data_IF_312662757953
#
_entry.id   IF_312662757953
#
_cell.length_a   1.000
_cell.length_b   1.000
_cell.length_c   1.000
_cell.angle_alpha   90.00
_cell.angle_beta   90.00
_cell.angle_gamma   90.00
#
_symmetry.space_group_name_H-M   'P 1'
#
loop_
_entity.id
_entity.type
_entity.pdbx_description
1 polymer ?
#
# COMPACT_ATOMS: atom_id res chain seq x y z
N UNK A 1 1.85 -12.22 -34.81
CA UNK A 1 1.44 -11.23 -34.28
C UNK A 1 0.35 -11.29 -32.87
N UNK A 2 -0.02 -12.59 -33.35
CA UNK A 2 -1.55 -12.98 -32.07
C UNK A 2 -1.14 -13.63 -30.98
N UNK A 3 -0.01 -14.29 -30.72
CA UNK A 3 0.12 -14.39 -29.72
C UNK A 3 1.17 -13.72 -28.47
N UNK A 4 1.51 -12.29 -29.14
CA UNK A 4 1.70 -11.32 -27.46
C UNK A 4 0.48 -10.45 -27.22
N UNK A 5 -1.01 -10.55 -28.13
CA UNK A 5 -1.57 -9.77 -27.56
C UNK A 5 -2.50 -10.75 -26.12
N UNK A 6 -2.48 -12.03 -26.48
CA UNK A 6 -3.17 -12.73 -25.37
C UNK A 6 -2.86 -12.93 -23.65
N UNK A 7 -1.61 -13.30 -23.50
CA UNK A 7 -0.75 -12.53 -22.48
C UNK A 7 -0.81 -11.55 -21.90
N UNK A 8 -1.02 -10.75 -22.21
CA UNK A 8 -1.29 -9.19 -21.59
C UNK A 8 -2.58 -9.05 -21.18
N UNK A 9 -3.28 -10.07 -22.04
CA UNK A 9 -5.00 -9.83 -21.49
C UNK A 9 -5.32 -11.02 -20.00
N UNK A 10 -4.29 -11.83 -19.88
CA UNK A 10 -4.06 -12.84 -18.83
C UNK A 10 -3.40 -12.12 -17.88
N UNK A 11 -2.62 -11.20 -17.93
CA UNK A 11 -1.90 -10.43 -16.60
C UNK A 11 -3.06 -9.28 -16.27
N UNK A 12 -3.44 -8.82 -16.76
CA UNK A 12 -4.51 -8.14 -16.83
C UNK A 12 -5.83 -8.28 -16.13
N UNK A 13 -6.38 -9.58 -16.77
CA UNK A 13 -7.22 -10.29 -15.60
C UNK A 13 -6.93 -10.56 -14.38
N UNK A 14 -5.65 -10.97 -13.94
CA UNK A 14 -5.15 -11.34 -13.02
C UNK A 14 -5.29 -10.23 -12.33
N UNK A 15 -5.03 -9.66 -12.60
CA UNK A 15 -4.59 -7.57 -11.93
C UNK A 15 -5.98 -7.53 -11.15
N UNK A 16 -6.90 -7.64 -12.10
CA UNK A 16 -8.15 -6.79 -11.84
C UNK A 16 -8.72 -8.06 -10.96
N UNK A 17 -8.91 -9.42 -10.96
CA UNK A 17 -9.31 -10.41 -10.05
C UNK A 17 -8.46 -10.45 -8.41
N UNK A 18 -7.45 -9.70 -8.88
CA UNK A 18 -6.57 -9.54 -7.46
C UNK A 18 -6.77 -8.51 -6.55
N UNK A 19 -7.21 -7.58 -7.28
CA UNK A 19 -7.71 -5.69 -7.05
C UNK A 19 -9.33 -5.72 -7.56
N UNK A 20 -9.76 -6.39 -6.88
CA UNK A 20 -11.71 -6.09 -7.36
C UNK A 20 -12.05 -5.22 -6.37
N UNK A 21 -11.55 -5.10 -4.91
CA UNK A 21 -12.41 -4.23 -3.99
C UNK A 21 -11.88 -2.99 -4.47
N UNK A 22 -10.47 -2.90 -4.86
CA UNK A 22 -10.04 -1.34 -5.08
C UNK A 22 -10.59 -1.34 -6.44
N UNK A 23 -10.81 -1.93 -7.47
CA UNK A 23 -11.13 -1.11 -8.89
C UNK A 23 -12.45 -1.12 -8.58
N UNK A 24 -13.70 -1.69 -7.62
CA UNK A 24 -14.71 -1.49 -7.51
C UNK A 24 -15.06 -0.43 -6.93
N UNK A 25 -14.74 -0.41 -5.57
CA UNK A 25 -15.34 0.27 -4.54
C UNK A 25 -14.23 1.57 -3.97
N UNK A 26 -12.86 1.54 -4.50
CA UNK A 26 -11.89 1.98 -4.23
C UNK A 26 -11.27 2.66 -2.47
N UNK A 27 -10.65 2.76 -3.04
CA UNK A 27 -9.48 2.64 -1.74
C UNK A 27 -8.12 2.23 -1.55
N UNK A 28 -7.99 1.51 -0.74
CA UNK A 28 -6.34 0.69 -0.74
C UNK A 28 -6.84 -1.06 -1.86
N UNK A 29 -5.59 -0.42 -2.54
CA UNK A 29 -5.01 -1.65 -3.46
C UNK A 29 -4.28 -2.53 -2.31
N UNK A 30 -4.69 -3.57 -2.66
CA UNK A 30 -4.10 -4.93 -2.52
C UNK A 30 -2.38 -5.31 -2.24
N UNK A 31 -1.92 -5.98 -1.43
CA UNK A 31 -0.53 -5.92 -1.35
C UNK A 31 -0.17 -7.04 -2.59
N UNK A 32 0.08 -6.36 -3.78
CA UNK A 32 0.62 -7.59 -4.64
C UNK A 32 1.96 -7.07 -5.46
N UNK A 33 2.94 -8.19 -5.49
CA UNK A 33 4.46 -7.71 -6.10
C UNK A 33 3.64 -8.82 -7.73
N UNK A 34 5.46 -8.11 -8.50
CA UNK A 34 5.32 -9.30 -9.35
C UNK A 34 5.59 -10.34 -9.69
N UNK A 35 6.12 -10.90 -8.80
CA UNK A 35 6.20 -12.06 -8.28
C UNK A 35 5.04 -13.24 -8.48
N UNK A 36 4.14 -12.51 -7.76
CA UNK A 36 3.07 -13.38 -7.50
C UNK A 36 1.79 -13.67 -8.85
N UNK A 37 1.90 -12.07 -9.75
CA UNK A 37 1.50 -12.35 -10.96
C UNK A 37 2.21 -13.38 -11.61
N UNK A 38 3.34 -13.34 -11.91
CA UNK A 38 4.50 -14.06 -12.61
C UNK A 38 4.13 -15.37 -12.40
N UNK A 39 3.97 -16.54 -10.88
CA UNK A 39 3.47 -17.44 -10.35
C UNK A 39 2.27 -17.86 -11.09
N UNK A 40 0.96 -17.11 -10.81
CA UNK A 40 -0.04 -17.08 -11.40
C UNK A 40 -0.46 -17.28 -13.02
N UNK A 41 0.63 -16.86 -13.50
CA UNK A 41 0.24 -16.45 -15.17
C UNK A 41 1.59 -17.74 -15.55
N UNK A 42 2.31 -17.92 -15.07
CA UNK A 42 3.64 -19.01 -15.63
C UNK A 42 4.41 -18.26 -16.20
N UNK A 43 4.31 -16.80 -16.24
CA UNK A 43 5.02 -16.07 -17.23
C UNK A 43 6.46 -15.39 -16.39
N UNK A 44 7.96 -15.50 -16.45
CA UNK A 44 8.50 -14.59 -16.34
C UNK A 44 8.09 -13.40 -15.59
N UNK A 45 8.94 -12.68 -14.82
CA UNK A 45 8.99 -11.74 -14.11
C UNK A 45 8.95 -10.78 -15.14
N UNK A 46 10.18 -10.54 -15.84
CA UNK A 46 10.07 -9.71 -16.76
C UNK A 46 9.26 -9.60 -18.27
N UNK A 47 8.88 -10.55 -18.35
CA UNK A 47 7.46 -10.43 -19.37
C UNK A 47 6.58 -9.68 -19.01
N UNK A 48 6.02 -9.95 -17.51
CA UNK A 48 4.89 -9.20 -17.00
C UNK A 48 5.11 -7.95 -17.06
N UNK A 49 6.04 -7.59 -16.28
CA UNK A 49 6.94 -6.06 -16.25
C UNK A 49 6.48 -5.49 -17.51
N UNK A 50 7.10 -5.91 -18.72
CA UNK A 50 6.71 -5.66 -20.07
C UNK A 50 5.13 -5.76 -20.38
N UNK A 51 4.35 -6.16 -20.00
CA UNK A 51 3.26 -6.15 -20.09
C UNK A 51 2.28 -4.87 -19.71
N UNK A 52 2.68 -4.75 -18.67
CA UNK A 52 2.07 -3.88 -17.59
C UNK A 52 2.81 -2.41 -18.19
N UNK A 53 4.06 -2.31 -18.14
CA UNK A 53 4.41 -1.06 -18.82
C UNK A 53 3.81 -0.14 -19.79
N UNK A 54 3.51 0.99 -19.40
CA UNK A 54 2.37 2.16 -19.98
C UNK A 54 1.22 1.07 -20.41
N UNK A 55 0.89 1.33 -19.29
CA UNK A 55 -0.98 0.57 -19.31
C UNK A 55 -1.36 1.01 -17.98
N UNK A 56 -2.88 1.39 -18.23
CA UNK A 56 -3.61 2.10 -17.27
C UNK A 56 -4.70 1.37 -17.09
N UNK A 57 -5.42 1.28 -15.93
CA UNK A 57 -7.13 0.78 -15.30
C UNK A 57 -7.37 1.66 -15.30
N UNK A 58 -8.92 1.94 -15.69
CA UNK A 58 -9.98 3.14 -15.54
C UNK A 58 -10.38 2.48 -14.30
N UNK A 59 -10.62 2.87 -13.27
CA UNK A 59 -11.68 2.95 -12.18
C UNK A 59 -12.38 3.82 -11.80
N UNK A 60 -13.36 3.66 -10.64
CA UNK A 60 -14.12 4.52 -9.99
C UNK A 60 -13.86 5.61 -9.29
N UNK A 61 -12.24 5.69 -9.40
CA UNK A 61 -11.57 7.09 -8.61
C UNK A 61 -10.62 7.50 -9.80
N UNK A 62 -10.64 6.87 -11.14
CA UNK A 62 -10.25 7.86 -12.11
C UNK A 62 -9.52 7.23 -12.73
N UNK A 63 -8.54 7.43 -13.62
CA UNK A 63 -7.10 6.54 -14.08
C UNK A 63 -6.22 6.49 -13.65
N UNK A 64 -5.86 4.73 -13.42
CA UNK A 64 -4.02 4.75 -12.34
C UNK A 64 -3.40 3.74 -13.42
N UNK A 65 -2.23 3.86 -13.21
CA UNK A 65 -1.00 3.06 -13.67
C UNK A 65 -1.03 1.77 -13.17
N UNK A 66 -1.10 0.93 -13.96
CA UNK A 66 -1.25 -0.51 -13.52
C UNK A 66 0.21 -0.85 -12.56
N UNK A 67 1.36 0.05 -13.01
CA UNK A 67 2.76 -0.44 -12.58
C UNK A 67 2.42 0.46 -11.47
N UNK A 68 1.85 1.53 -10.75
CA UNK A 68 1.43 2.02 -9.54
C UNK A 68 1.12 1.27 -8.37
N UNK A 69 -0.13 0.01 -8.65
CA UNK A 69 -1.02 -0.76 -8.15
C UNK A 69 0.44 -1.92 -7.08
N UNK A 70 1.65 -1.79 -7.84
CA UNK A 70 2.52 -2.93 -7.38
C UNK A 70 3.73 -2.21 -6.29
N UNK A 71 3.28 -2.54 -4.87
CA UNK A 71 3.76 -1.78 -4.09
C UNK A 71 5.22 -2.89 -4.09
N UNK A 72 6.32 -2.12 -3.91
CA UNK A 72 7.72 -2.79 -3.29
C UNK A 72 7.53 -2.79 -1.92
N UNK A 73 6.66 -3.80 -1.98
CA UNK A 73 6.60 -4.26 -0.29
C UNK A 73 7.69 -5.00 0.60
N UNK A 74 8.08 -3.69 1.47
CA UNK A 74 9.14 -4.20 2.64
C UNK A 74 8.17 -5.38 3.06
N UNK A 75 9.01 -6.32 2.37
CA UNK A 75 8.99 -7.77 3.14
C UNK A 75 9.46 -7.79 4.56
N UNK A 76 9.06 -7.63 5.38
CA UNK A 76 9.12 -7.73 6.84
C UNK A 76 8.42 -8.82 7.44
N UNK A 77 9.52 -10.01 7.55
CA UNK A 77 9.08 -11.44 9.02
C UNK A 77 7.61 -11.98 8.62
N UNK A 78 7.44 -13.42 8.20
CA UNK A 78 6.70 -14.42 8.25
C UNK A 78 4.95 -13.62 8.46
N UNK A 79 4.45 -13.87 7.00
CA UNK A 79 3.16 -13.83 6.81
C UNK A 79 2.21 -12.81 6.78
N UNK A 80 2.64 -11.31 7.02
CA UNK A 80 1.91 -10.12 6.58
C UNK A 80 2.64 -9.20 5.94
N UNK A 81 2.03 -9.40 4.85
CA UNK A 81 2.78 -8.27 3.79
C UNK A 81 2.04 -6.22 4.22
N UNK A 82 3.07 -5.68 4.71
CA UNK A 82 3.18 -4.36 4.80
C UNK A 82 2.93 -3.71 4.00
N UNK A 83 1.85 -3.39 3.59
CA UNK A 83 1.76 -1.79 2.57
C UNK A 83 2.15 -1.00 3.05
N UNK A 84 2.74 0.28 2.24
CA UNK A 84 2.92 1.73 3.18
C UNK A 84 1.54 2.23 3.68
N UNK A 85 0.73 2.22 2.29
CA UNK A 85 -0.86 2.40 2.72
C UNK A 85 -1.27 1.79 3.43
N UNK A 86 -0.87 0.75 3.65
CA UNK A 86 -1.45 -0.13 5.42
C UNK A 86 -1.17 0.70 6.61
N UNK A 87 0.29 1.03 6.53
CA UNK A 87 1.00 1.77 7.93
C UNK A 87 0.34 3.21 8.30
N UNK A 88 0.23 4.08 6.84
CA UNK A 88 -0.22 5.39 6.48
C UNK A 88 -2.27 5.17 7.39
N UNK A 89 -2.98 4.20 7.31
CA UNK A 89 -3.73 3.63 7.51
C UNK A 89 -4.31 3.59 9.30
N UNK A 90 -3.01 2.76 9.51
CA UNK A 90 -2.92 2.44 11.10
C UNK A 90 -2.30 3.64 11.89
N UNK A 91 -1.86 4.70 10.85
CA UNK A 91 -1.11 5.89 11.51
C UNK A 91 -2.37 6.40 12.16
N UNK A 92 -3.14 6.79 11.06
CA UNK A 92 -4.53 7.16 10.58
C UNK A 92 -5.15 7.16 11.70
N UNK A 93 -5.76 5.65 12.40
CA UNK A 93 -6.76 4.98 12.89
C UNK A 93 -6.24 5.13 14.50
N UNK A 94 -4.85 5.46 15.13
CA UNK A 94 -4.29 5.71 16.35
C UNK A 94 -4.63 6.76 16.72
N UNK A 95 -3.87 7.52 15.96
CA UNK A 95 -4.35 9.28 15.98
C UNK A 95 -5.76 9.40 15.95
N UNK A 96 -6.66 9.12 15.40
CA UNK A 96 -8.08 9.32 15.66
C UNK A 96 -8.55 8.52 16.88
N UNK A 97 -7.60 7.62 17.63
CA UNK A 97 -8.47 7.64 18.74
C UNK A 97 -7.16 7.76 20.28
N UNK A 98 -7.03 9.07 19.62
CA UNK A 98 -5.59 9.24 20.53
C UNK A 98 -6.02 10.68 21.27
N UNK A 99 -5.56 10.48 22.67
CA UNK A 99 -5.93 11.78 23.58
C UNK A 99 -5.22 12.57 23.11
N UNK A 100 -6.36 13.60 22.77
CA UNK A 100 -6.22 15.03 22.90
C UNK A 100 -4.63 15.92 23.64
N UNK A 101 -5.47 15.50 24.78
CA UNK A 101 -4.57 15.95 26.08
C UNK A 101 -3.00 15.18 25.82
N UNK A 102 -2.82 13.97 25.37
CA UNK A 102 -1.62 13.49 25.52
C UNK A 102 -1.41 12.58 24.56
N UNK A 103 -1.02 13.51 23.28
CA UNK A 103 -1.23 13.11 22.05
C UNK A 103 0.14 11.74 21.63
N UNK A 104 0.07 11.11 21.03
CA UNK A 104 0.97 9.57 20.74
C UNK A 104 2.39 10.61 20.11
N UNK A 105 3.62 10.49 20.49
CA UNK A 105 4.52 10.54 20.45
C UNK A 105 5.14 9.40 19.19
N UNK A 106 6.08 9.99 18.16
CA UNK A 106 6.38 9.28 17.02
C UNK A 106 6.98 7.43 17.52
N UNK A 107 7.52 7.87 18.89
CA UNK A 107 7.96 6.25 19.94
C UNK A 107 6.78 5.36 20.07
N UNK A 108 5.98 6.06 20.63
CA UNK A 108 4.39 5.42 21.22
C UNK A 108 3.93 4.63 19.88
N UNK A 109 3.68 5.85 18.49
CA UNK A 109 3.20 5.28 17.16
C UNK A 109 3.89 3.78 16.81
N UNK A 110 4.83 4.29 17.16
CA UNK A 110 5.88 2.82 16.99
C UNK A 110 5.67 1.69 17.72
N UNK A 111 5.39 1.65 19.11
CA UNK A 111 5.17 0.83 19.75
C UNK A 111 3.81 0.16 19.69
N UNK A 112 2.80 1.19 19.11
CA UNK A 112 1.34 0.51 19.14
C UNK A 112 1.56 -0.04 17.61
N UNK A 113 2.50 0.39 16.66
CA UNK A 113 2.70 -0.39 15.33
C UNK A 113 2.68 -1.86 15.43
N UNK A 114 3.74 -1.68 16.71
CA UNK A 114 4.64 -3.47 16.70
C UNK A 114 4.36 -3.91 17.25
N UNK A 115 3.17 -3.81 18.51
CA UNK A 115 2.08 -4.87 18.85
C UNK A 115 0.95 -5.21 18.22
N UNK A 116 0.99 -4.04 16.67
CA UNK A 116 -0.31 -4.30 15.63
C UNK A 116 0.41 -5.66 14.65
N UNK A 117 1.85 -5.53 14.70
CA UNK A 117 2.50 -6.29 14.31
C UNK A 117 3.48 -5.71 12.96
N UNK A 118 3.07 -4.54 13.27
CA UNK A 118 3.80 -3.57 11.95
C UNK A 118 5.48 -3.12 12.42
N UNK A 119 6.09 -4.18 11.89
CA UNK A 119 7.91 -3.37 12.16
C UNK A 119 8.34 -2.20 11.52
N UNK A 120 8.45 -0.71 12.01
CA UNK A 120 8.33 0.38 11.33
C UNK A 120 9.26 1.45 12.09
N UNK A 121 10.42 1.92 11.36
CA UNK A 121 10.99 2.81 12.35
C UNK A 121 10.42 4.59 12.50
N UNK A 122 11.25 4.48 13.26
CA UNK A 122 10.51 6.43 13.62
C UNK A 122 10.55 7.09 12.67
N UNK A 123 11.71 7.09 12.12
CA UNK A 123 11.83 7.77 10.65
C UNK A 123 10.92 7.59 9.30
N UNK A 124 10.59 6.55 9.26
CA UNK A 124 9.52 6.06 8.76
C UNK A 124 8.07 6.58 8.60
N UNK A 125 7.73 6.78 9.89
CA UNK A 125 6.54 7.14 11.13
C UNK A 125 6.48 8.90 10.93
N UNK A 126 7.38 9.12 10.74
CA UNK A 126 7.87 10.84 10.89
C UNK A 126 7.14 11.27 9.02
N UNK A 127 8.21 10.75 8.49
CA UNK A 127 7.77 10.56 6.79
C UNK A 127 6.38 10.77 6.24
N UNK A 128 5.51 9.20 6.61
CA UNK A 128 4.49 9.35 6.84
C UNK A 128 3.16 9.90 7.20
N UNK A 129 3.50 10.54 8.54
CA UNK A 129 2.86 11.64 9.40
C UNK A 129 2.91 12.81 8.69
N UNK A 130 4.10 13.30 8.06
CA UNK A 130 4.01 14.80 7.39
C UNK A 130 3.82 14.57 5.93
N UNK A 131 3.92 13.68 5.26
CA UNK A 131 3.05 12.82 4.20
C UNK A 131 1.76 13.28 4.10
N UNK A 132 0.50 13.06 5.43
CA UNK A 132 -0.69 13.14 5.68
C UNK A 132 -0.95 14.39 5.68
N UNK A 133 -0.20 15.37 6.54
CA UNK A 133 -0.64 16.50 6.82
C UNK A 133 -0.72 16.69 8.09
N UNK A 134 -0.27 15.54 9.06
CA UNK A 134 -0.32 15.80 10.27
C UNK A 134 0.74 16.29 10.82
N UNK A 135 0.85 17.19 12.02
CA UNK A 135 1.62 18.16 13.03
C UNK A 135 2.51 17.03 14.15
N UNK A 136 3.38 17.45 14.31
CA UNK A 136 3.97 16.53 15.54
C UNK A 136 3.26 16.52 17.00
N UNK A 137 3.33 16.01 17.73
CA UNK A 137 2.60 15.54 18.78
C UNK A 137 2.94 16.68 19.75
N UNK A 138 3.85 17.73 20.18
CA UNK A 138 3.65 18.46 20.78
C UNK A 138 3.05 20.02 20.01
N UNK A 139 2.97 19.63 19.03
CA UNK A 139 1.74 20.69 18.22
C UNK A 139 0.58 20.12 17.97
N UNK A 140 0.17 19.29 18.43
CA UNK A 140 -1.43 18.14 18.71
C UNK A 140 -1.82 18.73 19.95
N UNK A 141 -0.93 19.07 20.59
CA UNK A 141 -1.62 18.98 22.03
C UNK A 141 -2.40 19.99 22.60
N UNK A 142 -3.29 19.80 23.00
CA UNK A 142 -4.15 21.52 23.33
C UNK A 142 -3.68 21.76 24.83
N UNK A 143 -2.88 22.86 24.38
CA UNK A 143 -2.66 23.60 25.32
C UNK A 143 -3.97 24.43 25.90
N UNK A 144 -4.31 24.35 27.40
CA UNK A 144 -5.23 24.91 27.86
C UNK A 144 -4.47 26.29 28.27
#
# INVERSE_FOLDING_TARGET
>A
MAKRRDWTGQVARCIARLQSDYLLFGGLSAAMTLRDIADETGFHVSTVSRAIKDKYLLCCQGTVSIKSMFSSGLRFGADAVVTPAMICRQIDALIRAENVNSPFSDEELKRELVSSGFVVSRRTIAKYRTSMGIPASPMRMRVS
#
